data_IF_729526185732
#
_entry.id   IF_729526185732
#
_cell.length_a   1.000
_cell.length_b   1.000
_cell.length_c   1.000
_cell.angle_alpha   90.00
_cell.angle_beta   90.00
_cell.angle_gamma   90.00
#
_symmetry.space_group_name_H-M   'P 1'
#
loop_
_entity.id
_entity.type
_entity.pdbx_description
1 polymer ?
#
# COMPACT_ATOMS: atom_id res chain seq x y z
N UNK A 1 -1.13 -5.69 -10.29
CA UNK A 1 -0.94 -5.50 -8.75
C UNK A 1 -1.59 -4.32 -8.46
N UNK A 2 -2.14 -3.24 -9.16
CA UNK A 2 -3.08 -2.22 -8.49
C UNK A 2 -4.07 -3.06 -7.88
N UNK A 3 -4.98 -3.98 -8.52
CA UNK A 3 -5.97 -4.75 -8.01
C UNK A 3 -5.76 -5.59 -7.10
N UNK A 4 -4.59 -5.96 -6.82
CA UNK A 4 -4.30 -7.01 -5.85
C UNK A 4 -4.12 -6.06 -4.69
N UNK A 5 -3.46 -4.78 -4.83
CA UNK A 5 -3.41 -3.80 -3.14
C UNK A 5 -4.32 -3.51 -2.98
N UNK A 6 -5.66 -3.09 -3.54
CA UNK A 6 -6.89 -2.55 -3.59
C UNK A 6 -7.07 -3.83 -2.27
N UNK A 7 -7.55 -5.13 -2.66
CA UNK A 7 -7.69 -6.27 -2.34
C UNK A 7 -7.28 -6.04 -0.55
N UNK A 8 -5.58 -5.86 -0.35
CA UNK A 8 -5.11 -5.91 0.48
C UNK A 8 -5.80 -4.73 1.65
N UNK A 9 -5.60 -3.58 0.90
CA UNK A 9 -5.96 -2.27 1.36
C UNK A 9 -7.13 -2.38 2.20
N UNK A 10 -8.47 -3.36 1.26
CA UNK A 10 -9.42 -3.17 2.06
C UNK A 10 -9.64 -4.09 3.48
N UNK A 11 -8.62 -5.04 3.16
CA UNK A 11 -8.41 -5.70 4.86
C UNK A 11 -8.12 -4.92 6.03
N UNK A 12 -7.82 -3.89 5.33
CA UNK A 12 -7.42 -2.85 6.91
C UNK A 12 -8.49 -1.80 7.54
N UNK A 13 -8.93 -1.59 6.10
CA UNK A 13 -10.15 -0.64 6.50
C UNK A 13 -11.29 -0.67 5.37
N UNK A 14 -12.47 -0.18 6.10
CA UNK A 14 -13.55 0.21 5.71
C UNK A 14 -13.70 0.71 4.30
N UNK A 15 -13.13 0.66 3.28
CA UNK A 15 -13.40 1.86 2.17
C UNK A 15 -13.72 0.25 0.74
N UNK A 16 -14.75 0.90 0.19
CA UNK A 16 -14.93 0.27 -1.30
C UNK A 16 -14.20 0.33 -2.31
N UNK A 17 -13.83 -1.08 -2.58
CA UNK A 17 -12.68 -0.75 -3.60
C UNK A 17 -12.67 -0.04 -4.93
N UNK A 18 -13.80 0.08 -5.10
CA UNK A 18 -14.19 1.40 -6.15
C UNK A 18 -13.64 2.81 -6.03
N UNK A 19 -13.90 3.50 -4.93
CA UNK A 19 -13.48 4.10 -3.95
C UNK A 19 -11.68 4.25 -4.23
N UNK A 20 -11.64 3.34 -4.24
CA UNK A 20 -10.10 3.20 -4.23
C UNK A 20 -8.78 3.29 -5.77
N UNK A 21 -7.98 4.83 -5.31
CA UNK A 21 -7.55 5.36 -7.55
C UNK A 21 -6.32 5.49 -6.72
N UNK A 22 -5.43 5.18 -8.25
CA UNK A 22 -3.59 5.42 -7.55
C UNK A 22 -3.65 6.97 -7.16
N UNK A 23 -4.34 7.63 -6.79
CA UNK A 23 -4.12 9.11 -5.97
C UNK A 23 -4.67 8.97 -4.54
N UNK A 24 -5.37 8.04 -4.19
CA UNK A 24 -6.05 7.65 -3.10
C UNK A 24 -4.46 7.70 -2.00
N UNK A 25 -4.82 8.82 -0.98
CA UNK A 25 -3.25 8.91 0.12
C UNK A 25 -4.07 7.50 1.28
N UNK A 26 -2.80 6.74 1.64
CA UNK A 26 -2.94 5.62 2.53
C UNK A 26 -3.41 6.74 4.06
N UNK A 27 -2.83 7.62 4.06
CA UNK A 27 -3.67 8.22 5.93
C UNK A 27 -4.86 9.15 5.53
N UNK A 28 -4.71 10.11 4.78
CA UNK A 28 -5.48 10.97 4.88
C UNK A 28 -6.91 10.65 4.08
N UNK A 29 -6.76 9.90 2.62
CA UNK A 29 -8.01 9.42 2.24
C UNK A 29 -8.79 7.67 2.63
N UNK A 30 -7.87 6.81 2.86
CA UNK A 30 -7.81 5.58 3.37
C UNK A 30 -8.30 5.11 4.75
N UNK A 31 -7.72 6.36 5.42
CA UNK A 31 -7.60 6.15 6.97
C UNK A 31 -6.63 4.97 7.45
N UNK A 32 -5.59 4.91 6.80
CA UNK A 32 -4.66 4.32 7.46
C UNK A 32 -4.19 4.97 8.69
N UNK A 33 -3.67 4.59 9.90
CA UNK A 33 -3.02 4.82 10.67
C UNK A 33 -1.33 4.34 10.52
N UNK A 34 -0.04 4.82 11.74
CA UNK A 34 1.01 3.82 11.16
C UNK A 34 1.16 3.00 11.25
N UNK A 35 0.65 2.41 12.08
CA UNK A 35 0.37 0.96 12.63
C UNK A 35 -0.16 -0.24 11.02
N UNK A 36 -1.06 0.52 11.43
CA UNK A 36 -2.00 -0.35 10.05
C UNK A 36 -1.14 -0.60 8.79
N UNK A 37 -0.41 0.61 8.55
CA UNK A 37 0.23 1.12 6.90
C UNK A 37 1.87 0.12 7.28
N UNK A 38 2.34 -0.03 8.01
CA UNK A 38 3.61 -1.22 8.43
C UNK A 38 3.24 -2.46 8.35
N UNK A 39 1.78 -2.80 9.03
CA UNK A 39 1.57 -4.38 8.87
C UNK A 39 1.16 -4.29 7.10
N UNK A 40 0.67 -3.45 6.66
CA UNK A 40 0.16 -3.82 5.24
C UNK A 40 1.44 -4.11 4.36
N UNK A 41 2.35 -2.99 4.67
CA UNK A 41 3.14 -3.31 4.14
C UNK A 41 4.33 -4.86 4.12
N UNK A 42 4.10 -4.89 5.28
CA UNK A 42 4.73 -6.57 5.61
C UNK A 42 3.90 -7.34 4.72
N UNK A 43 2.44 -7.22 5.02
CA UNK A 43 1.99 -8.37 4.01
C UNK A 43 2.64 -8.27 2.52
N UNK A 44 2.31 -6.90 2.03
CA UNK A 44 3.26 -6.78 0.43
C UNK A 44 4.54 -7.43 0.87
N UNK A 45 5.20 -7.58 1.26
CA UNK A 45 6.75 -7.85 1.21
C UNK A 45 6.21 -9.46 0.91
N UNK A 46 5.74 -10.02 1.66
CA UNK A 46 4.95 -11.55 1.59
C UNK A 46 4.85 -12.13 0.26
N UNK A 47 3.94 -11.02 -0.14
CA UNK A 47 2.84 -11.62 -1.21
C UNK A 47 3.39 -11.37 -2.45
N UNK A 48 4.94 -10.88 -2.87
CA UNK A 48 5.46 -10.05 -3.63
C UNK A 48 7.03 -11.13 -3.59
N UNK A 49 7.40 -11.25 -2.42
CA UNK A 49 8.65 -11.61 -2.27
C UNK A 49 9.61 -10.61 -2.06
N UNK A 50 9.47 -9.51 -1.76
CA UNK A 50 10.27 -8.43 -1.59
C UNK A 50 10.60 -7.81 -0.48
N UNK A 51 11.52 -7.12 -0.17
CA UNK A 51 11.86 -6.37 1.09
C UNK A 51 12.03 -4.50 1.57
N UNK A 52 11.08 -4.69 1.75
CA UNK A 52 10.48 -2.87 1.90
C UNK A 52 11.96 -2.35 2.92
N UNK A 53 12.00 -1.46 2.52
CA UNK A 53 13.08 -0.58 3.26
C UNK A 53 11.97 0.56 3.87
N UNK A 54 12.11 0.40 5.37
CA UNK A 54 11.78 1.40 6.38
C UNK A 54 11.40 3.12 6.18
N UNK A 55 12.86 3.39 5.46
CA UNK A 55 13.19 4.90 5.45
C UNK A 55 12.40 5.25 4.21
N UNK A 56 12.34 4.65 3.02
CA UNK A 56 11.37 4.80 1.47
C UNK A 56 10.55 4.75 1.75
N UNK A 57 9.65 3.98 2.69
CA UNK A 57 8.24 3.75 2.82
C UNK A 57 7.75 5.33 3.50
N UNK A 58 8.62 6.16 4.33
CA UNK A 58 8.24 7.22 4.37
C UNK A 58 7.55 8.27 3.60
N UNK A 59 7.95 8.03 2.84
CA UNK A 59 7.72 8.76 1.08
C UNK A 59 6.89 8.39 0.50
N UNK A 60 5.98 7.31 1.01
CA UNK A 60 5.11 6.48 0.01
C UNK A 60 4.06 7.11 0.90
N UNK A 61 2.85 8.11 0.11
CA UNK A 61 1.38 9.06 0.41
C UNK A 61 0.41 8.29 -0.23
N UNK A 62 0.91 8.03 -1.71
CA UNK A 62 -0.67 7.45 -2.64
C UNK A 62 -0.51 6.22 -2.96
N UNK A 63 -1.42 5.47 -3.19
CA UNK A 63 -1.32 4.16 -4.04
C UNK A 63 -0.87 4.07 -5.29
N UNK A 64 -0.32 4.90 -5.83
CA UNK A 64 0.65 5.17 -6.44
C UNK A 64 1.96 4.43 -6.52
N UNK A 65 2.18 5.55 -5.61
CA UNK A 65 3.31 5.87 -4.84
C UNK A 65 3.79 4.30 -4.72
N UNK A 66 2.76 3.63 -4.09
CA UNK A 66 3.17 2.09 -3.43
C UNK A 66 3.49 0.99 -4.55
N UNK A 67 2.22 1.46 -5.70
CA UNK A 67 2.82 0.52 -7.06
C UNK A 67 3.91 0.57 -7.37
N UNK A 68 4.46 2.05 -7.79
CA UNK A 68 5.40 1.97 -8.23
C UNK A 68 6.59 1.69 -7.33
N UNK A 69 6.89 1.71 -6.42
CA UNK A 69 7.69 1.39 -5.62
C UNK A 69 7.80 -0.45 -5.71
N UNK A 70 6.92 -1.02 -5.25
CA UNK A 70 6.59 -2.33 -5.61
C UNK A 70 7.07 -2.40 -6.77
N UNK A 71 6.46 -1.77 -8.01
CA UNK A 71 7.25 -2.40 -9.45
C UNK A 71 8.98 -2.18 -9.46
N UNK A 72 9.12 -1.38 -8.61
CA UNK A 72 10.83 -0.97 -8.74
C UNK A 72 11.78 -2.19 -7.88
N UNK A 73 10.84 -2.41 -7.13
CA UNK A 73 11.53 -3.62 -5.96
C UNK A 73 11.86 -5.01 -6.82
N UNK A 74 10.73 -5.10 -7.55
CA UNK A 74 10.16 -6.68 -7.94
C UNK A 74 11.02 -6.60 -9.31
N UNK A 75 11.34 -5.72 -10.13
CA UNK A 75 12.50 -5.03 -10.77
C UNK A 75 12.51 -5.72 -12.44
#
# INVERSE_FOLDING_TARGET
MFEELKELICNYVEVDADKITPDSKFIDDLGFNSFDFMSFLGEVEDKYGIHVNEEEILDLSTVQDAVDYIGKLKG
#
